data_IF_629533883843
#
_entry.id   IF_629533883843
#
_cell.length_a   1.000
_cell.length_b   1.000
_cell.length_c   1.000
_cell.angle_alpha   90.00
_cell.angle_beta   90.00
_cell.angle_gamma   90.00
#
_symmetry.space_group_name_H-M   'P 1'
#
loop_
_entity.id
_entity.type
_entity.pdbx_description
1 polymer ?
#
# COMPACT_ATOMS: atom_id res chain seq x y z
N UNK A 1 -20.77 16.91 -0.27
CA UNK A 1 -20.46 16.06 -0.43
C UNK A 1 -19.87 15.52 -0.02
N UNK A 2 -19.28 15.42 -0.45
CA UNK A 2 -18.76 14.84 -0.04
C UNK A 2 -18.01 13.98 -0.31
N UNK A 3 -17.59 13.69 -0.61
CA UNK A 3 -16.65 13.24 -0.55
C UNK A 3 -16.13 11.99 -0.93
N UNK A 4 -16.21 12.12 -1.54
CA UNK A 4 -15.81 10.90 -2.10
C UNK A 4 -14.54 11.13 -2.87
N UNK A 5 -14.29 12.01 -3.24
CA UNK A 5 -12.64 12.22 -3.82
C UNK A 5 -11.73 12.11 -2.87
N UNK A 6 -11.99 12.14 -1.36
CA UNK A 6 -11.03 12.34 -0.87
C UNK A 6 -10.62 10.92 -0.71
N UNK A 7 -10.47 10.15 -1.77
CA UNK A 7 -9.57 8.67 -1.92
C UNK A 7 -8.44 8.81 -1.38
N UNK A 8 -7.18 10.29 -1.77
CA UNK A 8 -6.39 10.63 -1.26
C UNK A 8 -5.80 10.62 -0.35
N UNK A 9 -6.88 11.28 0.88
CA UNK A 9 -6.95 11.54 2.26
C UNK A 9 -6.56 10.34 2.76
N UNK A 10 -7.66 8.99 2.62
CA UNK A 10 -8.03 7.79 3.32
C UNK A 10 -6.93 6.88 3.18
N UNK A 11 -5.78 7.50 2.16
CA UNK A 11 -4.63 6.44 2.06
C UNK A 11 -3.38 7.48 2.92
N UNK A 12 -3.11 7.85 3.77
CA UNK A 12 -2.20 8.40 4.57
C UNK A 12 -1.34 7.37 4.31
N UNK A 13 0.36 7.82 5.03
CA UNK A 13 1.50 7.07 5.26
C UNK A 13 0.79 6.05 6.39
N UNK A 14 0.63 6.53 7.42
CA UNK A 14 -0.24 6.08 8.27
C UNK A 14 -0.98 5.05 8.36
N UNK A 15 -2.39 5.47 7.36
CA UNK A 15 -2.98 4.95 7.25
C UNK A 15 -2.84 3.18 6.15
N UNK A 16 -1.79 3.81 5.04
CA UNK A 16 -1.51 2.69 4.32
C UNK A 16 -0.55 1.35 5.11
N UNK A 17 0.41 1.88 6.15
CA UNK A 17 1.02 1.12 6.84
C UNK A 17 0.29 0.24 7.89
N UNK A 18 -0.98 0.66 8.66
CA UNK A 18 -2.06 0.12 9.25
C UNK A 18 -2.41 -0.82 8.21
N UNK A 19 -2.75 -0.72 6.99
CA UNK A 19 -3.93 -1.45 6.11
C UNK A 19 -2.53 -2.89 5.96
N UNK A 20 -1.60 -2.21 5.81
CA UNK A 20 -0.26 -3.65 5.46
C UNK A 20 -0.03 -4.02 7.01
N UNK A 21 0.24 -3.64 7.88
CA UNK A 21 0.66 -4.60 9.04
C UNK A 21 -0.91 -5.23 9.54
N UNK A 22 -2.10 -4.79 9.63
CA UNK A 22 -2.87 -5.17 10.22
C UNK A 22 -4.18 -5.41 9.35
N UNK A 23 -4.52 -5.07 8.40
CA UNK A 23 -5.46 -5.09 7.60
C UNK A 23 -5.73 -6.42 7.00
N UNK A 24 -7.52 -6.45 6.68
CA UNK A 24 -7.72 -7.58 6.63
C UNK A 24 -7.89 -7.65 4.84
N UNK A 25 -8.03 -9.31 4.49
CA UNK A 25 -8.13 -9.20 3.19
C UNK A 25 -8.61 -8.46 2.08
N UNK A 26 -10.29 -7.79 2.42
CA UNK A 26 -10.93 -6.74 2.39
C UNK A 26 -10.49 -5.79 1.76
N UNK A 27 -9.66 -5.11 2.80
CA UNK A 27 -8.87 -3.75 2.77
C UNK A 27 -7.48 -4.21 1.78
N UNK A 28 -6.68 -5.23 1.86
CA UNK A 28 -5.71 -5.40 1.08
C UNK A 28 -6.28 -5.26 -0.42
N UNK A 29 -7.26 -5.32 -0.65
CA UNK A 29 -8.18 -5.39 -1.96
C UNK A 29 -8.52 -3.71 -2.57
N UNK A 30 -8.74 -3.10 -1.27
CA UNK A 30 -8.87 -1.64 -1.56
C UNK A 30 -7.89 -0.84 -2.05
N UNK A 31 -6.74 -1.27 -1.28
CA UNK A 31 -5.09 -0.98 -1.23
C UNK A 31 -5.08 -1.14 -2.64
N UNK A 32 -5.02 -2.17 -3.06
CA UNK A 32 -4.21 -2.69 -4.38
C UNK A 32 -5.28 -1.79 -4.94
N UNK A 33 -6.30 -1.89 -5.55
CA UNK A 33 -7.34 -1.43 -6.64
C UNK A 33 -6.92 -0.32 -6.79
N UNK A 34 -6.51 0.44 -5.29
CA UNK A 34 -6.37 2.34 -5.35
C UNK A 34 -4.77 2.79 -5.76
N UNK A 35 -4.07 1.88 -5.74
CA UNK A 35 -2.84 2.03 -6.02
C UNK A 35 -2.79 1.51 -7.74
N UNK A 36 -3.46 0.58 -8.24
CA UNK A 36 -3.29 0.39 -9.74
C UNK A 36 -3.82 1.74 -10.38
N UNK A 37 -4.25 2.83 -9.57
CA UNK A 37 -5.29 3.54 -10.59
C UNK A 37 -3.95 4.84 -9.84
N UNK A 38 -3.10 4.95 -8.72
CA UNK A 38 -2.59 5.84 -8.89
C UNK A 38 -1.02 5.94 -8.44
N UNK A 39 -0.70 5.74 -9.31
CA UNK A 39 1.20 5.55 -9.28
C UNK A 39 1.82 6.33 -7.88
N UNK A 40 1.24 7.20 -7.66
CA UNK A 40 1.80 8.23 -6.48
C UNK A 40 1.57 6.86 -4.74
N UNK A 41 0.36 6.67 -5.11
CA UNK A 41 0.03 5.59 -4.26
C UNK A 41 1.03 4.18 -3.75
N UNK A 42 1.19 3.72 -5.23
CA UNK A 42 2.56 2.81 -5.44
C UNK A 42 3.56 3.37 -4.59
N UNK A 43 4.23 4.39 -5.03
CA UNK A 43 5.40 4.80 -4.04
C UNK A 43 5.61 4.83 -2.99
N UNK A 44 4.23 5.44 -2.34
CA UNK A 44 3.93 5.25 -1.10
C UNK A 44 4.08 4.21 -0.10
N UNK A 45 3.30 3.13 -1.27
CA UNK A 45 3.68 1.55 -0.66
C UNK A 45 4.81 1.41 -0.31
N UNK A 46 5.46 2.19 -1.91
CA UNK A 46 6.81 1.02 -1.38
C UNK A 46 8.29 2.05 -0.37
N UNK A 47 7.45 3.13 0.07
CA UNK A 47 8.61 3.81 0.86
C UNK A 47 8.27 3.52 2.30
N UNK A 48 6.96 3.04 2.90
CA UNK A 48 6.38 1.84 3.82
C UNK A 48 7.16 0.88 4.20
N UNK A 49 7.22 0.23 2.95
CA UNK A 49 7.84 -1.10 2.88
C UNK A 49 9.48 -1.17 3.01
N UNK A 50 10.10 0.25 2.76
CA UNK A 50 11.65 -0.44 2.22
C UNK A 50 12.31 -0.50 3.80
N UNK A 51 12.35 0.35 4.55
CA UNK A 51 12.19 -0.10 6.20
C UNK A 51 12.31 -1.77 6.56
N UNK A 52 11.64 -2.53 6.20
CA UNK A 52 11.52 -3.90 6.21
C UNK A 52 12.13 -4.63 5.36
N UNK A 53 12.81 -4.68 4.41
CA UNK A 53 13.13 -5.16 3.01
C UNK A 53 13.80 -5.81 4.14
N UNK A 54 15.00 -5.71 4.99
CA UNK A 54 15.73 -6.60 5.78
C UNK A 54 15.20 -7.61 7.03
N UNK A 55 13.98 -7.40 7.13
CA UNK A 55 13.45 -7.77 8.32
C UNK A 55 12.78 -9.32 7.82
N UNK A 56 12.98 -10.41 7.93
CA UNK A 56 12.65 -11.85 7.44
C UNK A 56 11.23 -12.22 8.15
N UNK A 57 10.78 -10.92 9.36
CA UNK A 57 9.51 -11.79 9.78
C UNK A 57 8.48 -10.70 9.29
N UNK A 58 8.83 -9.66 8.18
CA UNK A 58 7.80 -8.49 7.65
C UNK A 58 7.58 -9.31 6.75
N UNK A 59 6.39 -10.57 6.42
CA UNK A 59 6.00 -10.61 5.61
C UNK A 59 5.03 -10.32 4.73
N UNK A 60 3.94 -9.42 5.42
CA UNK A 60 3.24 -8.90 5.11
C UNK A 60 3.99 -7.65 4.30
N UNK A 61 4.95 -6.80 4.67
CA UNK A 61 5.42 -6.12 3.86
C UNK A 61 6.54 -6.78 2.64
N UNK A 62 7.12 -7.99 2.79
CA UNK A 62 7.41 -8.34 1.52
C UNK A 62 6.46 -8.31 0.54
N UNK A 63 5.36 -8.77 0.69
CA UNK A 63 4.45 -9.05 -0.29
C UNK A 63 4.03 -7.94 -0.78
N UNK A 64 3.84 -6.97 -0.44
CA UNK A 64 3.80 -5.71 -1.04
C UNK A 64 4.90 -4.89 -1.43
N UNK A 65 6.04 -4.80 -1.32
CA UNK A 65 6.99 -4.93 -2.17
C UNK A 65 7.13 -5.30 -3.60
N UNK A 66 6.67 -6.86 -3.22
CA UNK A 66 6.67 -7.58 -4.78
C UNK A 66 6.11 -7.24 -5.24
N UNK A 67 4.53 -6.67 -5.28
CA UNK A 67 3.54 -6.38 -5.46
C UNK A 67 3.71 -4.56 -6.40
N UNK A 68 4.64 -3.78 -5.83
CA UNK A 68 4.74 -2.81 -6.13
C UNK A 68 5.87 -2.87 -6.98
N UNK A 69 6.80 -3.64 -6.93
CA UNK A 69 7.84 -4.09 -7.99
C UNK A 69 7.28 -4.62 -9.30
N UNK A 70 6.19 -5.33 -9.23
CA UNK A 70 5.65 -6.03 -10.54
C UNK A 70 5.25 -4.83 -11.07
N UNK A 71 4.18 -4.22 -10.61
CA UNK A 71 3.46 -3.04 -11.24
C UNK A 71 3.82 -2.05 -11.28
N UNK A 72 5.41 -1.45 -10.63
CA UNK A 72 6.38 -0.17 -11.52
C UNK A 72 7.05 -0.83 -12.53
N UNK A 73 7.41 -2.01 -13.21
CA UNK A 73 8.37 -2.58 -14.02
C UNK A 73 7.09 -2.27 -15.26
N UNK A 74 5.89 -2.62 -14.97
CA UNK A 74 4.99 -2.28 -16.33
C UNK A 74 5.07 -1.28 -16.48
#
# INVERSE_FOLDING_TARGET
MQHRHLNHQRFTLAAIDDVISRGRWQEWADLRRAALQDRSLLEQVQRICRPYTDDPYAQRYHFWMHYVEEHRAS
#
